data_IF_366239638574
#
_entry.id   IF_366239638574
#
_cell.length_a   1.000
_cell.length_b   1.000
_cell.length_c   1.000
_cell.angle_alpha   90.00
_cell.angle_beta   90.00
_cell.angle_gamma   90.00
#
_symmetry.space_group_name_H-M   'P 1'
#
loop_
_entity.id
_entity.type
_entity.pdbx_description
1 polymer ?
#
# COMPACT_ATOMS: atom_id res chain seq x y z
N UNK A 1 4.43 21.94 11.64
CA UNK A 1 5.17 21.19 11.55
C UNK A 1 5.51 20.29 10.51
N UNK A 2 6.07 20.13 10.23
CA UNK A 2 6.32 18.70 8.67
C UNK A 2 6.84 17.30 10.02
N UNK A 3 5.89 16.71 9.80
CA UNK A 3 6.15 15.26 10.02
C UNK A 3 5.86 14.18 9.16
N UNK A 4 6.76 12.99 9.24
CA UNK A 4 7.24 12.09 8.30
C UNK A 4 6.71 10.69 9.20
N UNK A 5 5.91 10.06 8.79
CA UNK A 5 5.95 8.26 9.30
C UNK A 5 5.65 7.10 7.38
N UNK A 6 6.47 6.27 7.97
CA UNK A 6 6.39 5.14 6.85
C UNK A 6 5.68 4.04 7.55
N UNK A 7 4.68 3.30 7.03
CA UNK A 7 3.58 2.37 6.71
C UNK A 7 4.67 1.06 6.12
N UNK A 8 4.87 0.20 6.72
CA UNK A 8 5.33 -0.98 5.71
C UNK A 8 3.16 -2.14 6.05
N UNK A 9 3.14 -2.48 5.05
CA UNK A 9 1.96 -2.79 4.83
C UNK A 9 2.37 -4.08 4.29
N UNK A 10 1.24 -5.41 4.51
CA UNK A 10 1.45 -6.78 4.01
C UNK A 10 0.16 -6.80 3.97
N UNK A 11 -0.13 -7.84 2.57
CA UNK A 11 -1.38 -8.10 2.37
C UNK A 11 -1.84 -9.59 2.37
N UNK A 12 -1.36 -10.27 3.24
CA UNK A 12 -1.56 -11.28 3.45
C UNK A 12 -2.94 -11.72 4.39
N UNK A 13 -3.69 -11.04 4.70
CA UNK A 13 -5.08 -11.02 5.10
C UNK A 13 -6.31 -10.08 4.32
N UNK A 14 -5.80 -9.72 2.99
CA UNK A 14 -6.59 -9.33 2.27
C UNK A 14 -7.20 -10.09 1.28
N UNK A 15 -8.72 -9.94 1.43
CA UNK A 15 -8.99 -10.92 0.04
C UNK A 15 -9.26 -10.64 -1.80
N UNK A 16 -8.47 -11.34 -2.47
CA UNK A 16 -7.91 -10.93 -3.73
C UNK A 16 -9.65 -10.77 -4.60
N UNK A 17 -9.72 -9.45 -5.16
CA UNK A 17 -10.70 -9.29 -5.97
C UNK A 17 -9.90 -9.73 -7.35
N UNK A 18 -11.67 -9.49 -8.38
CA UNK A 18 -11.10 -9.92 -9.83
C UNK A 18 -9.67 -9.29 -10.16
N UNK A 19 -9.08 -10.28 -10.94
CA UNK A 19 -7.79 -10.04 -11.86
C UNK A 19 -6.70 -9.65 -11.03
N UNK A 20 -6.85 -10.53 -9.59
CA UNK A 20 -5.75 -10.37 -9.10
C UNK A 20 -4.92 -9.13 -8.06
N UNK A 21 -6.14 -8.16 -7.86
CA UNK A 21 -6.00 -6.30 -7.11
C UNK A 21 -6.40 -7.00 -5.98
N UNK A 22 -5.75 -6.77 -4.94
CA UNK A 22 -5.67 -6.51 -3.98
C UNK A 22 -5.82 -5.37 -3.32
N UNK A 23 -6.72 -4.67 -2.13
CA UNK A 23 -6.72 -2.79 -1.79
C UNK A 23 -6.61 -3.12 -0.74
N UNK A 24 -5.64 -2.64 0.26
CA UNK A 24 -5.77 -2.71 1.91
C UNK A 24 -5.54 -0.66 2.39
N UNK A 25 -6.75 -0.28 3.28
CA UNK A 25 -6.26 0.50 3.53
C UNK A 25 -5.53 1.12 4.94
N UNK A 26 -5.01 1.74 4.87
CA UNK A 26 -3.44 2.16 5.37
C UNK A 26 -3.33 3.44 6.40
N UNK A 27 -3.49 3.44 7.74
CA UNK A 27 -3.58 4.72 8.30
C UNK A 27 -2.48 4.64 9.23
N UNK A 28 -2.45 6.39 10.09
CA UNK A 28 -1.39 6.93 10.93
C UNK A 28 -2.09 7.70 11.58
N UNK A 29 -1.78 7.87 12.97
CA UNK A 29 -2.20 9.02 13.64
C UNK A 29 -1.09 10.08 14.31
N UNK A 30 -0.91 10.93 13.77
CA UNK A 30 0.16 12.22 14.30
C UNK A 30 -0.28 12.55 15.85
N UNK A 31 0.38 13.12 16.47
CA UNK A 31 0.37 13.59 17.99
C UNK A 31 -0.54 15.04 17.92
N UNK A 32 -0.59 15.67 16.75
CA UNK A 32 -1.43 17.27 16.65
C UNK A 32 -2.04 16.60 15.30
N UNK A 33 -3.08 17.78 15.14
CA UNK A 33 -4.33 17.95 14.36
C UNK A 33 -3.23 18.46 12.59
N UNK A 34 -3.75 17.48 12.14
CA UNK A 34 -2.78 17.77 10.23
C UNK A 34 -3.80 18.86 10.28
N UNK A 35 -3.14 19.78 9.69
CA UNK A 35 -3.33 20.61 8.42
C UNK A 35 -3.18 20.42 7.05
N UNK A 36 -2.52 20.21 6.50
CA UNK A 36 -2.79 19.00 5.36
C UNK A 36 -1.59 17.84 5.04
N UNK A 37 -1.66 17.10 4.41
CA UNK A 37 -0.83 15.81 3.86
C UNK A 37 -0.99 15.36 3.08
N UNK A 38 -0.03 14.35 2.61
CA UNK A 38 0.14 13.84 1.17
C UNK A 38 0.56 12.31 1.75
N UNK A 39 -0.04 11.43 0.76
CA UNK A 39 0.61 9.90 0.97
C UNK A 39 1.25 9.53 -0.62
N UNK A 40 2.40 8.52 -0.16
CA UNK A 40 3.37 8.53 -1.59
C UNK A 40 3.44 7.01 -1.74
N UNK A 41 3.34 6.14 -2.29
CA UNK A 41 4.15 5.02 -2.55
C UNK A 41 5.75 4.77 -2.54
N UNK A 42 6.18 4.71 -1.54
CA UNK A 42 7.48 4.60 -1.14
C UNK A 42 8.14 3.43 -1.50
N UNK A 43 8.06 2.27 -1.83
CA UNK A 43 8.27 0.86 -2.24
C UNK A 43 7.58 -0.01 -2.22
N UNK A 44 7.87 -1.03 -3.18
CA UNK A 44 6.79 -2.35 -3.34
C UNK A 44 8.12 -3.54 -3.64
N UNK A 45 7.77 -4.47 -2.94
CA UNK A 45 8.74 -5.55 -2.95
C UNK A 45 7.32 -7.15 -3.02
N UNK A 46 7.71 -7.52 -4.62
CA UNK A 46 7.29 -8.69 -4.43
C UNK A 46 8.62 -10.27 -4.78
N UNK A 47 8.13 -11.41 -3.70
CA UNK A 47 9.01 -12.35 -3.58
C UNK A 47 8.09 -13.52 -3.97
N UNK A 48 9.05 -14.35 -4.67
CA UNK A 48 8.60 -15.38 -5.43
C UNK A 48 8.63 -16.79 -4.42
N UNK A 49 8.14 -17.67 -4.39
CA UNK A 49 8.12 -18.94 -3.49
C UNK A 49 8.92 -19.56 -4.15
N UNK A 50 8.80 -19.50 -5.30
CA UNK A 50 8.67 -20.79 -5.95
C UNK A 50 10.00 -20.57 -7.32
N UNK A 51 11.11 -21.31 -8.33
CA UNK A 51 11.80 -21.17 -9.37
C UNK A 51 11.20 -20.57 -10.34
N UNK A 52 9.64 -20.60 -10.42
CA UNK A 52 8.94 -20.17 -11.77
C UNK A 52 8.62 -18.86 -11.46
N UNK A 53 9.18 -18.14 -12.00
CA UNK A 53 8.91 -16.55 -11.71
C UNK A 53 7.95 -15.57 -12.90
N UNK A 54 7.18 -16.58 -13.57
CA UNK A 54 6.39 -15.74 -14.32
C UNK A 54 5.53 -14.48 -13.99
N UNK A 55 6.26 -13.51 -13.79
CA UNK A 55 5.72 -12.31 -14.05
C UNK A 55 4.76 -11.77 -15.32
N UNK A 56 4.10 -11.34 -15.26
CA UNK A 56 3.01 -10.90 -16.69
C UNK A 56 2.99 -8.69 -16.41
N UNK A 57 1.78 -8.87 -15.23
CA UNK A 57 1.38 -7.59 -14.95
C UNK A 57 1.53 -7.26 -13.62
N UNK A 58 1.94 -6.13 -13.10
CA UNK A 58 1.93 -5.24 -11.89
C UNK A 58 1.57 -4.21 -11.78
N UNK A 59 0.65 -3.67 -10.72
CA UNK A 59 0.44 -2.47 -10.37
C UNK A 59 0.95 -1.87 -9.01
N UNK A 60 0.95 -1.12 -8.90
CA UNK A 60 1.11 -0.66 -7.05
C UNK A 60 0.68 0.67 -6.95
N UNK A 61 -0.37 0.81 -6.02
CA UNK A 61 -0.53 2.45 -6.20
C UNK A 61 -1.37 2.74 -4.92
N UNK A 62 -0.93 3.87 -4.99
CA UNK A 62 -1.80 4.61 -3.44
C UNK A 62 -2.69 5.57 -4.07
N UNK A 63 -3.87 5.66 -3.44
CA UNK A 63 -4.96 6.70 -3.31
C UNK A 63 -4.53 8.34 -3.26
N UNK A 64 -5.77 9.00 -3.80
CA UNK A 64 -5.54 10.16 -2.74
C UNK A 64 -5.63 10.11 -1.09
N UNK A 65 -4.49 10.92 -0.06
CA UNK A 65 -5.28 11.01 1.17
C UNK A 65 -5.99 11.56 1.92
N UNK A 66 -6.40 10.59 2.45
CA UNK A 66 -8.02 11.48 3.56
C UNK A 66 -7.40 11.48 5.04
N UNK A 67 -7.56 12.94 5.04
CA UNK A 67 -7.52 13.43 6.67
C UNK A 67 -8.47 13.56 7.33
N UNK A 68 -8.59 13.20 8.48
CA UNK A 68 -9.68 13.68 9.65
C UNK A 68 -8.80 13.78 10.88
N UNK A 69 -9.09 14.96 11.63
CA UNK A 69 -8.34 15.52 12.79
C UNK A 69 -6.49 15.00 12.46
N UNK A 70 -6.52 14.55 13.40
CA UNK A 70 -4.88 13.77 13.54
C UNK A 70 -4.35 12.88 13.03
N UNK A 71 -5.09 11.97 11.99
CA UNK A 71 -5.19 11.04 11.36
C UNK A 71 -5.46 10.87 10.18
N UNK A 72 -4.39 10.01 9.43
CA UNK A 72 -4.48 10.14 7.73
C UNK A 72 -4.32 8.90 7.51
N UNK A 73 -5.51 8.25 6.45
CA UNK A 73 -5.33 7.42 5.95
C UNK A 73 -5.47 7.00 3.78
N UNK A 74 -5.10 6.42 3.40
CA UNK A 74 -5.19 6.06 2.38
C UNK A 74 -5.26 4.81 2.05
N UNK A 75 -5.72 4.25 0.87
CA UNK A 75 -5.69 2.91 0.04
C UNK A 75 -4.63 2.71 -0.49
N UNK A 76 -3.83 1.21 -0.41
CA UNK A 76 -2.69 0.96 -1.16
C UNK A 76 -3.49 -0.49 -1.66
N UNK A 77 -3.63 -0.03 -3.34
CA UNK A 77 -3.74 -1.02 -4.38
C UNK A 77 -2.55 -1.68 -5.17
N UNK A 78 -2.69 -2.89 -5.23
CA UNK A 78 -2.12 -4.13 -5.94
C UNK A 78 -2.29 -5.06 -6.87
N UNK A 79 -2.12 -4.95 -7.90
CA UNK A 79 -2.50 -5.86 -8.96
C UNK A 79 -1.54 -6.78 -9.25
N UNK A 80 -1.36 -8.45 -8.84
CA UNK A 80 -0.18 -9.32 -9.06
C UNK A 80 -0.55 -10.84 -9.69
N UNK A 81 -0.57 -10.66 -10.49
CA UNK A 81 -0.99 -11.51 -12.02
C UNK A 81 0.38 -12.10 -12.57
N UNK A 82 0.13 -13.42 -12.52
CA UNK A 82 1.30 -14.12 -13.45
C UNK A 82 0.75 -14.45 -14.81
N UNK A 83 1.57 -14.90 -15.91
CA UNK A 83 1.63 -15.01 -17.07
C UNK A 83 0.18 -16.25 -17.45
N UNK A 84 0.00 -17.45 -16.39
CA UNK A 84 -1.15 -18.49 -16.41
C UNK A 84 -2.61 -17.37 -15.97
N UNK A 85 -2.50 -16.25 -15.26
CA UNK A 85 -3.75 -15.64 -15.10
C UNK A 85 -3.94 -16.17 -13.12
N UNK A 86 -2.74 -16.45 -13.11
CA UNK A 86 -2.75 -16.72 -11.34
C UNK A 86 -3.02 -15.69 -10.33
N UNK A 87 -3.82 -15.36 -9.59
CA UNK A 87 -3.16 -14.31 -8.80
C UNK A 87 -1.62 -14.89 -7.79
N UNK A 88 -0.59 -13.93 -7.69
CA UNK A 88 0.33 -14.09 -7.09
C UNK A 88 0.29 -14.06 -5.22
N UNK A 89 0.67 -14.96 -4.32
CA UNK A 89 0.06 -14.80 -3.19
C UNK A 89 0.40 -12.85 -2.39
N UNK A 90 -0.49 -12.86 -2.00
CA UNK A 90 -0.63 -11.45 -1.30
C UNK A 90 0.40 -11.49 -0.45
N UNK A 91 0.35 -13.12 0.59
CA UNK A 91 1.69 -12.70 1.78
C UNK A 91 2.86 -12.72 1.70
N UNK A 92 3.32 -12.18 -0.05
CA UNK A 92 4.54 -12.72 -0.29
C UNK A 92 5.02 -10.97 -0.83
N UNK A 93 4.14 -10.37 -0.40
CA UNK A 93 3.80 -9.08 -1.15
C UNK A 93 3.90 -7.83 0.09
N UNK A 94 5.15 -6.43 -0.15
CA UNK A 94 4.81 -5.46 0.61
C UNK A 94 4.88 -4.38 -0.06
N UNK A 95 4.06 -3.37 0.24
CA UNK A 95 4.06 -2.18 0.19
C UNK A 95 4.80 -1.07 1.15
N UNK A 96 5.57 -0.17 0.78
CA UNK A 96 5.85 0.83 1.92
C UNK A 96 4.74 2.04 1.62
N UNK A 97 4.34 2.66 2.23
CA UNK A 97 3.66 4.09 2.39
C UNK A 97 4.15 5.36 2.61
N UNK A 98 4.68 6.23 2.29
CA UNK A 98 4.82 7.52 2.97
C UNK A 98 4.26 8.51 3.80
N UNK A 99 3.63 8.86 4.40
CA UNK A 99 2.77 10.04 4.87
C UNK A 99 4.04 10.79 5.25
N UNK A 100 3.29 12.17 4.45
CA UNK A 100 4.52 13.27 4.67
C UNK A 100 2.65 14.53 5.55
N UNK A 101 2.81 14.73 6.34
CA UNK A 101 2.24 16.07 7.03
C UNK A 101 2.73 17.36 7.11
N UNK A 102 2.10 18.47 7.20
CA UNK A 102 2.19 19.23 8.38
C UNK A 102 1.32 19.35 9.53
N UNK A 103 1.42 19.39 10.41
CA UNK A 103 0.63 18.99 11.74
C UNK A 103 0.64 20.75 12.39
N UNK A 104 -0.16 20.96 13.11
CA UNK A 104 -0.30 21.83 14.24
C UNK A 104 1.32 22.44 14.78
#
# INVERSE_FOLDING_TARGET
>A
MLDFYIKRTNFSNVQEGASGVVTQTVSHTFSTDIRKGEAALKAFSLNYKTQDHNFHTGRAEVSEAQITGNTIECDVTLQLVDKSDNTLDPGQVFAGVLFIVDCD
#
